data_IF_949371239862
#
_entry.id   IF_949371239862
#
_cell.length_a   1.000
_cell.length_b   1.000
_cell.length_c   1.000
_cell.angle_alpha   90.00
_cell.angle_beta   90.00
_cell.angle_gamma   90.00
#
_symmetry.space_group_name_H-M   'P 1'
#
loop_
_entity.id
_entity.type
_entity.pdbx_description
1 polymer ?
#
# COMPACT_ATOMS: atom_id res chain seq x y z
N UNK A 1 7.03 22.94 8.86
CA UNK A 1 7.69 21.77 9.16
C UNK A 1 9.09 20.90 8.20
N UNK A 2 9.55 20.10 8.39
CA UNK A 2 11.09 20.07 7.86
C UNK A 2 11.11 20.52 6.13
N UNK A 3 10.38 19.63 5.24
CA UNK A 3 10.15 20.65 4.29
C UNK A 3 10.19 21.77 3.84
N UNK A 4 9.26 22.81 4.74
CA UNK A 4 8.70 24.16 4.32
C UNK A 4 10.23 24.34 5.07
N UNK A 5 10.87 24.36 6.14
CA UNK A 5 12.50 25.06 7.00
C UNK A 5 13.49 24.77 5.82
N UNK A 6 13.53 23.17 5.33
CA UNK A 6 14.60 23.11 4.85
C UNK A 6 14.51 23.34 3.04
N UNK A 7 13.70 23.48 2.31
CA UNK A 7 12.90 23.51 1.17
C UNK A 7 12.35 24.60 0.96
N UNK A 8 12.82 25.76 1.42
CA UNK A 8 11.72 27.22 1.10
C UNK A 8 11.50 27.64 -0.19
N UNK A 9 12.04 26.95 -1.46
CA UNK A 9 12.08 26.99 -3.14
C UNK A 9 11.16 27.26 -3.29
N UNK A 10 10.02 28.30 -3.92
CA UNK A 10 8.94 28.16 -5.18
C UNK A 10 9.15 27.43 -6.02
N UNK A 11 8.06 26.84 -6.17
CA UNK A 11 7.54 25.82 -7.28
C UNK A 11 7.65 24.38 -7.36
N UNK A 12 8.20 24.12 -6.54
CA UNK A 12 8.46 22.36 -6.50
C UNK A 12 7.21 21.86 -5.78
N UNK A 13 6.27 20.48 -6.58
CA UNK A 13 5.16 20.28 -5.60
C UNK A 13 5.91 18.77 -5.74
N UNK A 14 5.47 18.16 -4.22
CA UNK A 14 6.13 16.93 -4.01
C UNK A 14 4.71 16.03 -3.91
N UNK A 15 4.93 14.69 -4.87
CA UNK A 15 4.12 14.20 -4.69
C UNK A 15 4.36 12.93 -4.29
N UNK A 16 3.08 11.87 -3.84
CA UNK A 16 3.38 10.66 -3.28
C UNK A 16 2.86 9.53 -4.78
N UNK A 17 3.56 8.64 -4.76
CA UNK A 17 2.94 7.70 -5.52
C UNK A 17 1.01 7.45 -5.48
N UNK A 18 0.51 7.46 -4.28
CA UNK A 18 -0.90 7.21 -4.04
C UNK A 18 -1.54 8.74 -4.83
N UNK A 19 -0.70 9.82 -4.94
CA UNK A 19 -1.46 10.98 -5.22
C UNK A 19 -1.30 10.83 -6.93
N UNK A 20 -0.14 10.08 -7.29
CA UNK A 20 0.50 10.24 -9.04
C UNK A 20 -1.08 9.07 -9.34
N UNK A 21 -0.96 7.74 -8.49
CA UNK A 21 -1.92 7.33 -9.72
C UNK A 21 -3.19 7.65 -9.30
N UNK A 22 -3.70 8.02 -8.38
CA UNK A 22 -5.26 8.69 -8.06
C UNK A 22 -5.28 9.69 -9.59
N UNK A 23 -4.39 10.41 -9.51
CA UNK A 23 -4.63 11.37 -10.53
C UNK A 23 -4.26 11.00 -12.27
N UNK A 24 -3.65 9.94 -12.16
CA UNK A 24 -3.64 9.12 -13.40
C UNK A 24 -5.08 8.45 -13.86
N UNK A 25 -5.72 8.11 -12.59
CA UNK A 25 -6.66 6.95 -13.25
C UNK A 25 -8.34 8.18 -13.16
N UNK A 26 -8.25 9.28 -12.16
CA UNK A 26 -9.12 9.90 -12.51
C UNK A 26 -9.31 10.85 -13.67
N UNK A 27 -7.55 11.46 -14.30
CA UNK A 27 -7.81 12.00 -15.66
C UNK A 27 -7.45 10.81 -16.51
N UNK A 28 -8.39 9.78 -16.78
CA UNK A 28 -7.77 8.47 -17.76
C UNK A 28 -6.82 8.17 -18.24
N UNK A 29 -5.70 8.70 -17.78
CA UNK A 29 -3.88 8.86 -18.27
C UNK A 29 -4.11 7.10 -18.29
N UNK A 30 -4.58 6.52 -17.52
CA UNK A 30 -4.12 4.88 -17.10
C UNK A 30 -5.82 4.72 -17.32
N UNK A 31 -6.20 3.49 -17.77
CA UNK A 31 -7.07 2.54 -17.56
C UNK A 31 -7.11 1.37 -16.67
N UNK A 32 -7.50 0.45 -15.96
CA UNK A 32 -7.89 -0.46 -15.33
C UNK A 32 -8.65 -1.39 -15.63
N UNK A 33 -8.72 -2.65 -16.12
CA UNK A 33 -9.67 -3.89 -15.95
C UNK A 33 -9.76 -4.44 -14.57
N UNK A 34 -11.31 -4.04 -13.97
CA UNK A 34 -11.40 -4.67 -12.46
C UNK A 34 -11.63 -6.19 -12.52
N UNK A 35 -11.66 -6.87 -13.61
CA UNK A 35 -11.57 -8.38 -13.48
C UNK A 35 -10.23 -9.41 -13.12
N UNK A 36 -9.16 -8.31 -13.02
CA UNK A 36 -8.23 -9.20 -13.22
C UNK A 36 -7.70 -9.63 -12.04
N UNK A 37 -8.26 -8.83 -11.02
CA UNK A 37 -8.17 -9.74 -9.19
C UNK A 37 -9.32 -9.79 -9.04
N UNK A 38 -9.91 -10.67 -9.02
CA UNK A 38 -10.78 -11.65 -8.75
C UNK A 38 -11.10 -12.06 -7.06
N UNK A 39 -9.86 -12.32 -6.74
CA UNK A 39 -9.89 -12.15 -5.38
C UNK A 39 -10.06 -11.78 -4.24
N UNK A 40 -10.58 -11.91 -3.19
CA UNK A 40 -11.06 -10.90 -2.28
C UNK A 40 -8.95 -10.22 -1.64
N UNK A 41 -9.41 -8.98 -2.17
CA UNK A 41 -8.47 -7.99 -1.74
C UNK A 41 -8.77 -7.18 0.02
N UNK A 42 -7.41 -6.71 0.30
CA UNK A 42 -7.37 -5.71 1.88
C UNK A 42 -6.49 -5.19 1.44
N UNK A 43 -6.78 -3.86 1.80
CA UNK A 43 -4.99 -2.89 2.33
C UNK A 43 -5.06 -2.37 3.41
N UNK A 44 -3.49 -2.47 3.23
CA UNK A 44 -2.89 -2.42 4.60
C UNK A 44 -2.35 -0.59 4.82
N UNK A 45 -3.22 0.10 5.62
CA UNK A 45 -2.54 1.41 6.07
C UNK A 45 -1.48 1.57 6.76
N UNK A 46 0.01 1.75 6.38
CA UNK A 46 0.91 1.91 6.41
C UNK A 46 1.13 2.81 7.54
N UNK A 47 2.23 2.67 8.85
CA UNK A 47 2.07 3.71 9.51
C UNK A 47 2.76 5.52 9.24
N UNK A 48 3.80 4.56 8.17
CA UNK A 48 4.52 5.99 7.20
C UNK A 48 3.79 6.86 6.65
N UNK A 49 2.53 6.18 5.80
CA UNK A 49 2.01 7.11 4.74
C UNK A 49 0.90 7.58 5.54
N UNK A 50 -0.07 7.26 6.59
CA UNK A 50 -0.89 6.96 7.49
C UNK A 50 -0.59 8.11 8.39
N UNK A 51 -0.53 7.61 9.88
CA UNK A 51 0.16 8.44 11.06
C UNK A 51 1.13 9.28 10.87
N UNK A 52 2.21 9.26 9.93
CA UNK A 52 3.03 9.86 10.17
C UNK A 52 2.87 11.16 9.27
N UNK A 53 2.66 10.62 7.81
CA UNK A 53 2.36 11.80 6.75
C UNK A 53 1.43 12.72 7.73
N UNK A 54 0.49 12.55 8.18
CA UNK A 54 -0.74 13.00 8.52
C UNK A 54 0.07 14.11 9.80
N UNK A 55 0.77 13.46 10.45
CA UNK A 55 1.59 14.15 11.84
C UNK A 55 2.27 14.78 11.20
N UNK A 56 3.21 15.17 9.81
CA UNK A 56 4.04 15.35 10.09
C UNK A 56 3.71 16.23 8.45
N UNK A 57 2.89 16.68 7.66
CA UNK A 57 2.37 17.22 6.64
C UNK A 57 1.00 17.41 6.78
N UNK A 58 0.02 17.66 8.03
CA UNK A 58 -1.33 17.98 7.77
C UNK A 58 -2.22 16.62 6.59
N UNK A 59 -1.69 15.41 6.17
CA UNK A 59 -2.21 14.69 5.69
C UNK A 59 -1.74 13.81 5.30
N UNK A 60 -2.80 12.24 5.62
CA UNK A 60 -2.29 10.35 5.74
C UNK A 60 -3.10 10.33 4.58
N UNK A 61 -2.74 9.48 3.86
CA UNK A 61 -3.46 8.75 3.05
C UNK A 61 -3.96 6.85 3.40
N UNK A 62 -5.09 7.92 3.19
CA UNK A 62 -6.45 6.93 4.08
C UNK A 62 -7.34 6.32 2.55
N UNK A 63 -7.58 6.96 2.32
CA UNK A 63 -8.82 7.09 1.22
C UNK A 63 -8.03 6.89 0.13
N UNK A 64 -7.10 7.92 -0.65
CA UNK A 64 -6.90 7.63 -1.46
C UNK A 64 -6.28 5.96 -1.91
N UNK A 65 -5.65 5.28 -1.10
CA UNK A 65 -5.27 4.02 -1.93
C UNK A 65 -6.52 3.03 -1.64
N UNK A 66 -7.45 3.32 -0.76
CA UNK A 66 -8.84 2.96 -0.83
C UNK A 66 -9.14 2.78 -2.44
N UNK A 67 -9.88 3.97 -2.84
CA UNK A 67 -10.15 4.32 -3.61
C UNK A 67 -9.28 4.05 -4.78
N UNK A 68 -8.04 3.81 -4.92
CA UNK A 68 -7.22 3.33 -6.14
C UNK A 68 -7.23 1.74 -6.03
N UNK A 69 -6.93 0.98 -5.51
CA UNK A 69 -7.33 -0.19 -4.97
C UNK A 69 -9.06 -0.47 -5.45
N UNK A 70 -9.80 0.07 -5.44
CA UNK A 70 -11.30 0.07 -5.55
C UNK A 70 -11.21 -0.17 -6.95
N UNK A 71 -10.65 1.11 -7.86
CA UNK A 71 -10.61 1.18 -9.14
C UNK A 71 -9.92 -0.36 -9.97
N UNK A 72 -9.26 -1.13 -9.63
CA UNK A 72 -8.27 -2.33 -9.89
C UNK A 72 -9.15 -3.59 -9.55
N UNK A 73 -10.15 -3.63 -8.51
CA UNK A 73 -11.24 -5.13 -7.83
C UNK A 73 -12.49 -4.48 -7.67
N UNK A 74 -13.28 -5.55 -8.09
CA UNK A 74 -14.58 -5.49 -7.36
C UNK A 74 -14.72 -5.81 -5.98
N UNK A 75 -13.95 -6.99 -5.73
CA UNK A 75 -13.65 -7.83 -3.94
C UNK A 75 -12.78 -6.90 -3.16
N UNK A 76 -13.62 -5.82 -2.60
CA UNK A 76 -12.79 -5.06 -1.86
C UNK A 76 -12.91 -5.27 0.25
N UNK A 77 -12.43 -5.82 0.79
CA UNK A 77 -12.70 -5.89 2.26
C UNK A 77 -11.86 -5.08 3.15
N UNK A 78 -11.97 -3.92 3.95
CA UNK A 78 -11.14 -3.08 4.88
C UNK A 78 -10.91 -3.75 6.15
N UNK A 79 -9.24 -3.82 6.11
CA UNK A 79 -9.19 -4.30 7.67
C UNK A 79 -9.89 -3.50 9.01
N UNK A 80 -10.04 -3.98 9.92
CA UNK A 80 -10.52 -3.76 11.23
C UNK A 80 -9.74 -3.91 12.55
N UNK A 81 -8.84 -2.82 13.15
CA UNK A 81 -9.23 -1.57 12.55
C UNK A 81 -8.36 -1.37 11.55
N UNK A 82 -8.88 -0.21 11.37
CA UNK A 82 -8.50 0.78 10.00
C UNK A 82 -7.89 2.08 9.74
N UNK A 83 -7.17 2.76 9.41
CA UNK A 83 -6.98 4.08 9.16
C UNK A 83 -5.69 4.44 10.08
N UNK A 84 -5.94 5.46 10.98
CA UNK A 84 -5.21 6.07 12.19
C UNK A 84 -5.23 4.59 12.93
N UNK A 85 -6.00 4.00 13.50
CA UNK A 85 -6.21 2.61 14.30
C UNK A 85 -5.34 1.69 13.82
N UNK A 86 -4.85 1.47 12.30
CA UNK A 86 -4.62 0.27 12.14
C UNK A 86 -3.14 -0.36 13.15
N UNK A 87 -3.03 -1.38 13.17
CA UNK A 87 -1.70 -1.94 13.44
C UNK A 87 -0.67 -1.98 12.82
N UNK A 88 0.50 -1.82 13.63
CA UNK A 88 1.30 -1.56 12.48
C UNK A 88 2.44 -3.52 12.25
N UNK A 89 2.74 -3.25 10.94
CA UNK A 89 3.74 -4.36 10.73
C UNK A 89 4.31 -5.21 11.61
N UNK A 90 5.19 -4.40 12.47
CA UNK A 90 6.83 -4.46 13.31
C UNK A 90 7.92 -3.93 12.63
N UNK A 91 7.87 -3.96 11.45
CA UNK A 91 9.02 -3.69 10.61
C UNK A 91 9.45 -2.12 10.68
N UNK A 92 8.82 -1.28 11.06
CA UNK A 92 9.33 0.62 10.90
C UNK A 92 10.50 0.82 11.26
N UNK A 93 11.12 1.70 11.52
CA UNK A 93 11.62 2.84 12.73
C UNK A 93 13.05 1.91 12.68
N UNK A 94 13.49 1.16 11.29
CA UNK A 94 14.83 0.72 11.18
C UNK A 94 14.97 -0.75 11.80
N UNK A 95 13.70 -1.08 12.13
CA UNK A 95 13.61 -2.56 12.72
C UNK A 95 13.83 -3.86 11.52
N UNK A 96 13.39 -3.97 10.33
CA UNK A 96 13.92 -4.22 9.47
C UNK A 96 15.14 -4.82 8.75
N UNK A 97 15.81 -3.81 9.24
CA UNK A 97 17.46 -3.44 8.61
C UNK A 97 18.15 -3.90 9.77
N UNK A 98 17.64 -4.00 11.23
CA UNK A 98 18.31 -4.24 11.85
C UNK A 98 18.38 -5.54 12.82
N UNK A 99 18.90 -6.67 13.64
CA UNK A 99 19.07 -8.07 13.90
C UNK A 99 17.82 -7.97 14.91
N UNK A 100 16.34 -7.29 14.90
CA UNK A 100 15.39 -7.51 16.00
C UNK A 100 14.58 -8.33 14.86
N UNK A 101 14.83 -9.25 14.56
CA UNK A 101 13.80 -10.42 13.11
C UNK A 101 13.11 -10.76 14.50
N UNK A 102 13.18 -11.64 15.89
CA UNK A 102 12.28 -12.05 16.73
C UNK A 102 11.38 -10.80 17.46
N UNK A 103 11.86 -9.81 17.58
CA UNK A 103 11.10 -8.84 18.02
C UNK A 103 9.84 -8.43 17.49
N UNK A 104 10.24 -8.04 15.78
CA UNK A 104 9.51 -7.66 14.91
C UNK A 104 8.37 -8.75 14.66
N UNK A 105 8.74 -9.80 14.42
CA UNK A 105 8.15 -10.68 13.57
C UNK A 105 6.79 -10.91 15.23
N UNK A 106 7.36 -11.46 16.69
CA UNK A 106 6.78 -11.24 17.72
C UNK A 106 5.14 -10.13 18.12
N UNK A 107 6.39 -8.67 17.35
CA UNK A 107 4.88 -7.74 17.54
C UNK A 107 3.96 -7.97 16.57
N UNK A 108 4.52 -8.18 15.58
CA UNK A 108 3.49 -8.71 14.10
C UNK A 108 2.64 -9.52 14.29
N UNK A 109 2.72 -10.23 15.01
CA UNK A 109 1.56 -10.79 15.64
C UNK A 109 0.28 -10.46 15.02
N UNK A 110 -0.40 -9.54 15.87
CA UNK A 110 -1.50 -8.92 15.55
C UNK A 110 -1.75 -8.47 14.49
N UNK A 111 -0.73 -7.61 13.54
CA UNK A 111 -0.86 -7.64 12.27
C UNK A 111 -1.64 -8.64 11.12
N UNK A 112 -0.76 -10.12 11.87
CA UNK A 112 -1.06 -11.57 11.50
C UNK A 112 -2.30 -11.98 11.23
N UNK A 113 -2.73 -11.86 12.66
CA UNK A 113 -4.40 -11.89 13.23
C UNK A 113 -5.22 -11.42 12.22
N UNK A 114 -5.06 -9.67 12.43
CA UNK A 114 -5.96 -8.95 11.72
C UNK A 114 -6.04 -9.27 9.98
N UNK A 115 -4.83 -9.36 9.62
CA UNK A 115 -4.86 -10.00 7.99
C UNK A 115 -5.52 -11.13 8.24
N UNK A 116 -5.32 -11.91 8.58
CA UNK A 116 -6.73 -13.21 8.80
C UNK A 116 -7.93 -13.10 9.04
N UNK A 117 -7.68 -12.28 9.97
CA UNK A 117 -9.82 -11.61 9.96
C UNK A 117 -10.51 -11.11 9.03
N UNK A 118 -9.53 -11.06 8.01
CA UNK A 118 -10.51 -10.20 6.40
C UNK A 118 -10.69 -11.09 5.94
N UNK A 119 -10.28 -12.17 6.19
CA UNK A 119 -10.20 -13.23 5.00
C UNK A 119 -9.50 -13.08 3.48
N UNK A 120 -9.02 -12.16 3.74
CA UNK A 120 -8.68 -11.78 2.06
C UNK A 120 -7.23 -12.40 1.38
N UNK A 121 -7.52 -12.57 0.14
CA UNK A 121 -6.40 -13.48 -0.32
C UNK A 121 -5.27 -12.75 -1.05
N UNK A 122 -5.79 -10.89 -0.96
CA UNK A 122 -4.49 -10.27 -1.77
C UNK A 122 -4.33 -9.01 -0.74
N UNK A 123 -3.33 -9.09 -0.19
CA UNK A 123 -3.24 -7.50 0.82
C UNK A 123 -1.93 -6.60 -0.53
N UNK A 124 -2.83 -5.49 -0.42
CA UNK A 124 -2.48 -4.15 -1.08
C UNK A 124 -1.58 -3.47 -0.05
N UNK A 125 -0.46 -3.59 0.07
CA UNK A 125 0.68 -2.80 1.25
C UNK A 125 1.57 -1.95 0.74
N UNK A 126 1.63 -0.49 0.31
CA UNK A 126 2.41 0.78 -0.34
C UNK A 126 4.41 1.03 0.33
N UNK A 127 4.01 0.63 1.01
CA UNK A 127 5.68 0.56 2.26
C UNK A 127 6.63 -1.15 1.77
N UNK A 128 7.52 -0.20 1.89
CA UNK A 128 8.80 -1.61 1.44
C UNK A 128 9.02 -2.49 2.43
N UNK A 129 8.69 -1.79 3.83
CA UNK A 129 9.05 -2.51 5.21
C UNK A 129 7.88 -3.19 5.68
N UNK A 130 6.10 -2.92 5.41
CA UNK A 130 5.29 -3.37 5.46
C UNK A 130 5.11 -4.48 4.49
N UNK A 131 5.14 -4.37 3.06
CA UNK A 131 5.41 -5.59 2.18
C UNK A 131 6.09 -6.83 2.33
N UNK A 132 7.67 -6.48 2.60
CA UNK A 132 8.39 -6.89 3.03
C UNK A 132 8.27 -8.01 4.66
N UNK A 133 7.75 -7.38 5.45
CA UNK A 133 7.27 -7.92 6.83
C UNK A 133 6.20 -8.52 6.40
N UNK A 134 5.20 -8.57 6.05
CA UNK A 134 3.98 -9.04 6.37
C UNK A 134 4.48 -10.57 4.88
N UNK A 135 5.03 -10.04 3.63
CA UNK A 135 5.89 -10.75 2.41
C UNK A 135 6.48 -12.08 3.24
N UNK A 136 7.83 -11.73 3.90
CA UNK A 136 8.87 -12.39 3.82
C UNK A 136 8.42 -12.97 5.40
N UNK A 137 8.29 -12.54 6.60
CA UNK A 137 8.25 -13.25 7.71
C UNK A 137 6.99 -13.31 8.29
N UNK A 138 5.51 -12.52 8.14
CA UNK A 138 4.89 -12.66 8.95
C UNK A 138 3.50 -14.14 8.04
N UNK A 139 3.66 -13.95 6.77
CA UNK A 139 2.62 -14.70 5.94
C UNK A 139 3.28 -16.59 6.19
N UNK A 140 4.53 -16.70 6.63
CA UNK A 140 5.12 -17.84 6.72
C UNK A 140 5.07 -18.30 7.88
N UNK A 141 5.54 -17.44 9.25
CA UNK A 141 5.28 -17.12 10.43
C UNK A 141 3.80 -17.92 10.89
N UNK A 142 2.96 -17.42 9.99
CA UNK A 142 1.69 -17.49 10.96
C UNK A 142 0.51 -18.19 9.79
N UNK A 143 1.24 -18.61 8.74
CA UNK A 143 0.29 -19.84 7.89
C UNK A 143 -0.62 -18.93 7.29
N UNK A 144 -0.30 -17.67 6.40
CA UNK A 144 -1.25 -16.36 6.41
C UNK A 144 -1.25 -17.30 4.61
N UNK A 145 -1.95 -17.56 3.92
CA UNK A 145 -2.31 -17.66 2.91
C UNK A 145 -3.12 -16.72 2.19
N UNK A 146 -2.26 -15.66 1.71
CA UNK A 146 -2.03 -14.75 0.97
C UNK A 146 -1.11 -14.34 -0.38
N UNK A 147 -1.35 -13.06 -1.00
CA UNK A 147 -0.43 -12.57 -1.92
C UNK A 147 -0.03 -11.30 -1.40
N UNK A 148 1.07 -11.08 -1.54
CA UNK A 148 1.25 -9.23 -0.90
C UNK A 148 1.54 -8.51 -2.63
N UNK A 149 1.12 -7.44 -2.69
CA UNK A 149 1.61 -6.40 -3.57
C UNK A 149 2.37 -5.21 -3.24
N UNK A 150 2.98 -4.52 -3.91
CA UNK A 150 2.71 -3.32 -3.72
C UNK A 150 1.40 -2.58 -4.15
N UNK A 151 0.78 -1.20 -3.89
CA UNK A 151 -0.02 -0.23 -4.41
C UNK A 151 0.12 -0.18 -5.92
N UNK A 152 1.21 -0.29 -6.35
CA UNK A 152 1.52 0.38 -8.41
C UNK A 152 1.72 -1.32 -8.55
N UNK A 153 2.35 -2.32 -8.07
CA UNK A 153 2.05 -3.53 -8.62
C UNK A 153 0.55 -3.99 -8.97
N UNK A 154 -0.27 -3.70 -7.82
CA UNK A 154 -1.57 -4.05 -8.46
C UNK A 154 -2.59 -3.08 -8.80
N UNK A 155 -1.94 -2.18 -8.88
CA UNK A 155 -2.37 -1.49 -10.38
C UNK A 155 -1.73 -1.89 -11.75
N UNK A 156 -0.47 -1.83 -11.68
CA UNK A 156 -0.08 -2.51 -12.55
C UNK A 156 -0.43 -3.68 -13.50
N UNK A 157 -0.82 -4.75 -12.74
CA UNK A 157 -1.48 -5.84 -12.97
C UNK A 157 -3.04 -5.64 -13.76
N UNK A 158 -3.80 -4.58 -13.54
CA UNK A 158 -4.60 -4.19 -13.67
C UNK A 158 -4.93 -3.33 -15.29
N UNK A 159 -3.65 -2.69 -15.98
CA UNK A 159 -3.31 -1.81 -16.73
C UNK A 159 -3.87 -2.76 -17.82
N UNK A 160 -5.12 -1.76 -18.80
CA UNK A 160 -5.35 -1.44 -20.19
C UNK A 160 -4.57 -1.46 -20.87
N UNK A 161 -3.09 -2.14 -21.75
CA UNK A 161 -2.13 -1.27 -22.40
C UNK A 161 -2.86 -1.71 -24.30
N UNK A 162 -3.09 -0.65 -24.41
CA UNK A 162 -3.32 -0.49 -25.67
C UNK A 162 -2.28 -0.65 -26.63
N UNK A 163 -2.12 -1.52 -27.99
CA UNK A 163 -1.15 -1.46 -28.31
C UNK A 163 -0.47 -0.20 -28.91
N UNK A 164 1.02 0.19 -28.93
CA UNK A 164 0.99 1.07 -29.46
C UNK A 164 0.89 1.29 -30.96
N UNK A 165 0.17 2.11 -31.62
CA UNK A 165 0.40 1.97 -33.21
C UNK A 165 1.88 1.87 -33.07
N UNK A 166 2.10 0.90 -34.42
CA UNK A 166 3.28 0.20 -34.78
C UNK A 166 4.26 1.83 -35.22
N UNK A 167 5.62 1.91 -34.78
CA UNK A 167 6.52 2.35 -35.99
C UNK A 167 6.27 1.70 -37.06
N UNK A 168 5.36 1.88 -38.07
CA UNK A 168 5.29 1.93 -39.42
C UNK A 168 6.13 2.81 -39.98
N UNK A 169 7.56 2.33 -40.08
CA UNK A 169 8.64 2.83 -41.49
C UNK A 169 8.86 1.15 -42.11
#
# INVERSE_FOLDING_TARGET
MGLEKWYKHENVKYLSVHDLLKEYLEQGRIKVDKSVHQELVTYHDPCNYARKSEKAFGHGYYEEPRWIVQQCCENFVDMNPNRANNFCCGAGGGAWASPYAEERIFYGRVKAKQIKETGAKIVVAPCHNCRDQIMKSLRKEYDLDIEVKYLWEFVADALIIEPKESETE
#
